data_IF_419450042073
#
_entry.id   IF_419450042073
#
_cell.length_a   1.000
_cell.length_b   1.000
_cell.length_c   1.000
_cell.angle_alpha   90.00
_cell.angle_beta   90.00
_cell.angle_gamma   90.00
#
_symmetry.space_group_name_H-M   'P 1'
#
loop_
_entity.id
_entity.type
_entity.pdbx_description
1 polymer ?
#
# COMPACT_ATOMS: atom_id res chain seq x y z
N UNK A 1 -48.55 -30.65 -36.88
CA UNK A 1 -48.14 -29.04 -36.66
C UNK A 1 -48.12 -28.95 -35.17
N UNK A 2 -47.05 -28.24 -34.96
CA UNK A 2 -46.84 -27.74 -33.62
C UNK A 2 -45.01 -27.55 -34.11
N UNK A 3 -44.52 -26.21 -34.02
CA UNK A 3 -43.05 -25.74 -33.97
C UNK A 3 -43.15 -25.96 -32.54
N UNK A 4 -41.13 -26.18 -32.15
CA UNK A 4 -41.06 -25.84 -30.69
C UNK A 4 -40.30 -24.05 -30.74
N UNK A 5 -40.50 -23.98 -28.84
CA UNK A 5 -40.15 -22.21 -28.25
C UNK A 5 -38.53 -22.41 -28.41
N UNK A 6 -38.53 -21.19 -28.96
CA UNK A 6 -36.87 -20.75 -29.37
C UNK A 6 -37.09 -19.96 -27.54
N UNK A 7 -36.07 -20.34 -27.25
CA UNK A 7 -35.57 -19.52 -25.63
C UNK A 7 -34.36 -19.08 -26.26
N UNK A 8 -34.62 -17.64 -25.79
CA UNK A 8 -33.10 -16.54 -25.66
C UNK A 8 -32.43 -16.72 -24.99
N UNK A 9 -31.56 -16.75 -24.70
CA UNK A 9 -30.40 -16.65 -23.72
C UNK A 9 -30.62 -14.93 -23.50
N UNK A 10 -31.25 -14.72 -21.96
CA UNK A 10 -30.81 -13.04 -21.34
C UNK A 10 -29.65 -13.20 -20.74
N UNK A 11 -28.55 -12.31 -21.90
CA UNK A 11 -27.01 -12.16 -21.30
C UNK A 11 -27.26 -10.84 -20.56
N UNK A 12 -27.60 -11.08 -19.50
CA UNK A 12 -27.43 -10.98 -18.13
C UNK A 12 -25.92 -9.61 -18.03
N UNK A 13 -25.74 -8.58 -19.19
CA UNK A 13 -24.91 -7.54 -19.48
C UNK A 13 -24.99 -6.84 -17.66
N UNK A 14 -23.94 -7.26 -17.06
CA UNK A 14 -24.16 -6.26 -15.96
C UNK A 14 -23.34 -4.97 -16.29
N UNK A 15 -24.22 -3.94 -16.36
CA UNK A 15 -23.64 -2.58 -16.80
C UNK A 15 -23.09 -2.33 -15.32
N UNK A 16 -21.74 -2.25 -15.66
CA UNK A 16 -21.35 -1.34 -14.32
C UNK A 16 -20.62 0.16 -15.02
N UNK A 17 -21.60 0.64 -14.89
CA UNK A 17 -21.57 2.19 -15.12
C UNK A 17 -20.57 2.74 -14.35
N UNK A 18 -19.54 2.92 -15.03
CA UNK A 18 -18.47 4.17 -14.19
C UNK A 18 -19.03 5.46 -14.81
N UNK A 19 -19.53 5.65 -13.41
CA UNK A 19 -19.51 7.04 -13.01
C UNK A 19 -18.31 8.19 -13.47
N UNK A 20 -19.06 9.32 -14.52
CA UNK A 20 -18.29 10.27 -15.23
C UNK A 20 -17.41 10.58 -14.00
N UNK A 21 -16.29 11.17 -14.13
CA UNK A 21 -15.01 12.07 -13.32
C UNK A 21 -15.72 13.02 -12.79
N UNK A 22 -16.66 13.61 -12.77
CA UNK A 22 -17.59 14.94 -12.24
C UNK A 22 -17.93 14.71 -11.01
N UNK A 23 -18.84 13.23 -10.59
CA UNK A 23 -18.98 13.34 -9.30
C UNK A 23 -17.81 12.73 -8.25
N UNK A 24 -16.55 12.71 -8.64
CA UNK A 24 -15.68 11.95 -7.50
C UNK A 24 -15.25 13.11 -6.68
N UNK A 25 -15.22 12.95 -5.42
CA UNK A 25 -14.76 14.21 -4.60
C UNK A 25 -13.24 13.59 -4.59
N UNK A 26 -12.70 12.74 -4.08
CA UNK A 26 -11.25 12.33 -4.54
C UNK A 26 -10.51 11.49 -5.96
N UNK A 27 -9.67 11.71 -6.72
CA UNK A 27 -9.43 11.16 -8.15
C UNK A 27 -9.66 9.57 -7.78
N UNK A 28 -10.62 9.04 -8.55
CA UNK A 28 -10.75 7.31 -8.62
C UNK A 28 -11.39 7.30 -7.49
N UNK A 29 -12.28 7.80 -6.68
CA UNK A 29 -13.02 7.53 -5.92
C UNK A 29 -14.56 8.49 -5.69
N UNK A 30 -15.67 7.84 -5.67
CA UNK A 30 -17.17 8.67 -5.63
C UNK A 30 -16.93 9.94 -4.22
N UNK A 31 -16.25 9.10 -2.70
CA UNK A 31 -16.59 9.73 -1.48
C UNK A 31 -15.09 9.54 -0.35
N UNK A 32 -15.22 9.98 0.54
CA UNK A 32 -13.78 9.41 1.43
C UNK A 32 -14.36 8.14 2.16
N UNK A 33 -15.27 7.49 2.23
CA UNK A 33 -15.22 6.23 3.12
C UNK A 33 -14.83 5.26 1.94
N UNK A 34 -15.13 5.94 0.88
CA UNK A 34 -14.81 4.66 -0.03
C UNK A 34 -13.22 4.51 -0.58
N UNK A 35 -12.51 5.43 -0.54
CA UNK A 35 -11.22 6.15 -0.45
C UNK A 35 -10.74 5.13 0.90
N UNK A 36 -11.56 5.55 2.15
CA UNK A 36 -11.21 5.20 3.03
C UNK A 36 -10.83 3.44 3.43
N UNK A 37 -12.12 2.71 2.81
CA UNK A 37 -12.27 1.51 2.71
C UNK A 37 -11.09 1.06 2.28
N UNK A 38 -10.53 1.50 0.88
CA UNK A 38 -9.44 0.94 -0.44
C UNK A 38 -8.24 1.50 0.47
N UNK A 39 -8.08 2.58 0.88
CA UNK A 39 -6.33 2.67 1.41
C UNK A 39 -6.14 1.78 2.67
N UNK A 40 -7.38 1.64 3.50
CA UNK A 40 -7.34 0.74 4.86
C UNK A 40 -6.88 -0.63 4.02
N UNK A 41 -7.99 -1.16 3.49
CA UNK A 41 -7.69 -2.61 2.83
C UNK A 41 -6.79 -2.58 1.98
N UNK A 42 -5.73 -1.96 1.50
CA UNK A 42 -4.87 -1.86 0.79
C UNK A 42 -3.63 -2.02 2.00
N UNK A 43 -3.24 -1.57 3.04
CA UNK A 43 -2.18 -1.24 4.20
C UNK A 43 -2.45 -2.65 4.66
N UNK A 44 -3.49 -2.93 5.18
CA UNK A 44 -4.09 -4.32 5.40
C UNK A 44 -3.23 -5.21 4.75
N UNK A 45 -3.55 -5.38 3.31
CA UNK A 45 -2.89 -6.58 2.84
C UNK A 45 -1.61 -6.40 2.44
N UNK A 46 -1.41 -5.49 1.94
CA UNK A 46 0.41 -5.13 2.12
C UNK A 46 1.09 -5.85 3.44
N UNK A 47 0.76 -5.18 4.79
CA UNK A 47 1.19 -6.26 5.65
C UNK A 47 1.18 -7.17 6.33
N UNK A 48 0.05 -8.00 5.20
CA UNK A 48 -0.74 -9.69 5.22
C UNK A 48 1.12 -10.17 4.51
N UNK A 49 1.02 -9.47 2.93
CA UNK A 49 1.87 -9.63 2.38
C UNK A 49 3.55 -10.17 2.75
N UNK A 50 3.25 -9.11 3.92
CA UNK A 50 4.84 -8.51 4.43
C UNK A 50 5.37 -10.12 5.37
N UNK A 51 3.98 -10.54 6.15
CA UNK A 51 4.48 -11.70 7.18
C UNK A 51 5.00 -12.92 6.35
N UNK A 52 4.81 -12.94 4.44
CA UNK A 52 4.54 -14.02 4.24
C UNK A 52 6.97 -14.00 3.35
N UNK A 53 7.05 -12.58 3.60
CA UNK A 53 8.70 -12.62 3.70
C UNK A 53 9.40 -13.45 4.54
N UNK A 54 10.29 -14.51 3.70
CA UNK A 54 11.47 -15.16 4.29
C UNK A 54 12.00 -14.68 6.04
N UNK A 55 11.97 -15.11 6.97
CA UNK A 55 11.93 -14.55 7.89
C UNK A 55 13.06 -14.89 8.59
N UNK A 56 14.18 -13.67 9.26
CA UNK A 56 15.18 -13.09 9.70
C UNK A 56 15.90 -14.35 10.52
N UNK A 57 17.21 -14.80 9.93
CA UNK A 57 17.95 -16.29 10.36
C UNK A 57 18.02 -16.47 9.09
N UNK A 58 18.56 -18.22 8.96
CA UNK A 58 19.07 -18.92 7.96
C UNK A 58 18.24 -18.75 6.97
N UNK A 59 16.92 -18.48 6.54
CA UNK A 59 16.17 -18.60 5.58
C UNK A 59 16.03 -16.82 4.68
N UNK A 60 16.08 -15.89 5.39
CA UNK A 60 16.65 -14.86 4.98
C UNK A 60 17.64 -14.91 4.45
N UNK A 61 18.95 -15.33 5.08
CA UNK A 61 20.83 -15.43 4.43
C UNK A 61 20.33 -15.70 3.34
N UNK A 62 19.53 -17.33 3.13
CA UNK A 62 19.84 -18.31 2.26
C UNK A 62 19.09 -17.19 0.55
N UNK A 63 17.96 -16.31 0.99
CA UNK A 63 17.39 -15.22 0.03
C UNK A 63 17.96 -14.95 -0.51
N UNK A 64 18.70 -13.79 0.38
CA UNK A 64 19.71 -13.25 0.12
C UNK A 64 20.97 -13.22 -0.72
N UNK A 65 20.68 -14.72 -0.92
CA UNK A 65 22.36 -14.79 -1.78
C UNK A 65 21.95 -14.59 -3.45
N UNK A 66 20.18 -14.90 -3.88
CA UNK A 66 19.64 -13.99 -4.55
C UNK A 66 20.11 -12.76 -5.22
N UNK A 67 21.01 -12.04 -5.99
CA UNK A 67 20.48 -10.58 -6.43
C UNK A 67 18.96 -10.17 -6.74
N UNK A 68 17.79 -11.45 -7.15
CA UNK A 68 17.15 -10.67 -7.46
C UNK A 68 15.98 -10.40 -6.53
N UNK A 69 16.19 -11.45 -5.25
CA UNK A 69 15.87 -10.93 -3.76
C UNK A 69 16.24 -9.69 -3.80
N UNK A 70 17.69 -9.83 -3.17
CA UNK A 70 18.12 -8.07 -2.42
C UNK A 70 17.34 -7.29 -3.31
N UNK A 71 17.43 -6.90 -4.63
CA UNK A 71 17.13 -5.70 -5.64
C UNK A 71 15.30 -5.60 -5.56
N UNK A 72 14.31 -6.81 -4.92
CA UNK A 72 12.98 -6.96 -4.38
C UNK A 72 12.89 -5.92 -3.44
N UNK A 73 13.76 -6.49 -2.28
CA UNK A 73 13.45 -5.86 -0.52
C UNK A 73 13.64 -5.01 -0.90
N UNK A 74 15.28 -4.51 -1.62
CA UNK A 74 15.69 -2.85 -1.57
C UNK A 74 14.33 -1.92 -2.17
N UNK A 75 14.19 -2.46 -3.22
CA UNK A 75 12.78 -1.38 -4.19
C UNK A 75 11.22 -1.74 -3.15
N UNK A 76 11.19 -2.53 -2.52
CA UNK A 76 9.76 -2.04 -1.56
C UNK A 76 10.50 -1.79 -0.62
N UNK A 77 11.81 -1.77 0.43
CA UNK A 77 11.92 -0.47 1.41
C UNK A 77 11.80 0.66 1.17
N UNK A 78 12.47 1.13 -0.09
CA UNK A 78 12.56 2.43 -0.74
C UNK A 78 10.96 3.12 -0.57
N UNK A 79 10.19 2.22 -1.63
CA UNK A 79 9.03 2.51 -1.43
C UNK A 79 8.06 2.55 -0.09
N UNK A 80 8.17 2.03 0.46
CA UNK A 80 7.99 2.26 1.86
C UNK A 80 8.69 3.50 2.88
N UNK A 81 9.40 3.61 2.77
CA UNK A 81 10.67 4.94 3.36
C UNK A 81 9.81 5.72 2.72
N UNK A 82 9.35 5.81 1.60
CA UNK A 82 9.09 6.84 0.86
C UNK A 82 7.59 7.27 1.16
N UNK A 83 7.15 6.09 1.61
CA UNK A 83 5.54 6.60 1.92
C UNK A 83 5.38 7.07 3.06
N UNK A 84 6.36 6.84 4.23
CA UNK A 84 6.26 7.55 5.33
C UNK A 84 7.20 8.42 5.45
N UNK A 85 7.75 9.36 4.53
CA UNK A 85 8.49 10.52 4.87
C UNK A 85 7.36 11.59 4.34
N UNK A 86 6.20 10.97 3.41
CA UNK A 86 5.31 11.65 2.77
C UNK A 86 4.70 11.57 3.78
N UNK A 87 3.94 10.82 4.83
CA UNK A 87 3.18 11.39 5.73
C UNK A 87 3.86 12.37 6.84
N UNK A 88 4.96 12.19 7.48
CA UNK A 88 5.84 12.64 8.19
C UNK A 88 5.84 14.70 7.42
N UNK A 89 5.83 14.22 6.48
CA UNK A 89 6.17 15.81 5.56
C UNK A 89 4.70 16.21 5.56
N UNK A 90 3.64 15.84 5.47
CA UNK A 90 2.55 16.10 5.19
C UNK A 90 1.80 16.93 7.10
N UNK A 91 2.64 16.17 7.93
CA UNK A 91 2.28 16.36 9.44
C UNK A 91 3.24 17.46 9.72
N UNK A 92 3.94 17.85 8.81
CA UNK A 92 5.17 19.27 9.16
C UNK A 92 6.44 18.58 9.97
N UNK A 93 6.45 17.24 10.17
CA UNK A 93 7.93 16.75 10.57
C UNK A 93 8.77 16.45 9.62
N UNK A 94 10.14 16.71 10.72
CA UNK A 94 11.03 16.05 9.36
C UNK A 94 11.78 14.78 8.82
N UNK A 95 11.78 14.48 7.35
CA UNK A 95 10.63 13.61 6.60
C UNK A 95 12.31 13.08 5.66
N UNK A 96 13.37 12.81 5.77
CA UNK A 96 14.82 12.87 5.26
C UNK A 96 15.05 11.25 5.35
N UNK A 97 14.01 10.22 5.55
CA UNK A 97 14.19 8.37 6.26
C UNK A 97 14.95 8.23 5.07
N UNK A 98 15.15 8.83 4.25
CA UNK A 98 15.46 7.73 2.49
C UNK A 98 16.90 7.56 2.68
N UNK A 99 18.49 8.49 3.72
CA UNK A 99 19.21 7.92 3.58
C UNK A 99 19.60 6.48 3.78
N UNK A 100 20.45 5.91 3.27
CA UNK A 100 20.67 4.35 3.38
C UNK A 100 22.22 3.89 3.81
N UNK A 101 23.07 4.97 4.62
CA UNK A 101 24.27 5.21 4.99
C UNK A 101 24.43 4.15 6.11
N UNK A 102 24.41 2.53 6.18
CA UNK A 102 24.96 1.99 7.98
C UNK A 102 24.22 2.17 8.62
N UNK A 103 24.11 0.75 9.68
CA UNK A 103 23.79 0.25 10.79
C UNK A 103 23.22 1.56 11.98
N UNK A 104 23.69 2.46 12.02
CA UNK A 104 23.63 3.47 13.05
C UNK A 104 22.51 4.44 12.54
N UNK A 105 22.37 4.50 11.19
CA UNK A 105 21.07 5.32 10.81
C UNK A 105 19.44 4.46 11.11
N UNK A 106 19.80 3.51 11.45
CA UNK A 106 18.28 2.07 11.56
C UNK A 106 17.59 2.98 12.78
N UNK A 107 18.53 3.23 14.07
CA UNK A 107 18.21 3.69 15.26
C UNK A 107 17.84 5.17 15.01
N UNK A 108 18.18 5.92 14.38
CA UNK A 108 18.01 7.11 14.18
C UNK A 108 16.82 7.50 13.42
N UNK A 109 16.06 6.43 12.21
CA UNK A 109 15.12 6.47 11.31
C UNK A 109 13.90 5.97 12.43
N UNK A 110 14.37 5.43 13.78
CA UNK A 110 13.39 5.09 14.07
C UNK A 110 12.84 5.96 14.91
N UNK A 111 14.13 7.14 15.64
CA UNK A 111 13.84 7.58 16.73
C UNK A 111 13.02 9.18 16.01
N UNK A 112 13.84 9.26 14.11
CA UNK A 112 12.49 10.08 13.68
C UNK A 112 11.36 9.84 13.83
N UNK A 113 11.23 8.55 13.50
CA UNK A 113 9.51 7.96 13.37
C UNK A 113 8.68 8.36 14.55
N UNK A 114 9.45 7.96 15.77
CA UNK A 114 9.16 7.56 17.24
C UNK A 114 8.82 9.02 17.28
N UNK A 115 9.58 10.65 17.15
CA UNK A 115 9.03 11.76 17.29
C UNK A 115 7.76 12.15 16.02
N UNK A 116 7.94 11.67 15.03
CA UNK A 116 7.02 12.33 13.90
C UNK A 116 5.09 11.13 14.54
N UNK A 117 5.67 10.33 15.21
CA UNK A 117 4.15 9.81 15.45
C UNK A 117 3.89 10.31 16.90
N UNK A 118 4.59 10.70 17.82
CA UNK A 118 4.27 11.59 18.96
C UNK A 118 3.36 12.89 18.43
N UNK A 119 4.46 14.09 17.39
CA UNK A 119 3.50 15.30 16.87
C UNK A 119 2.34 14.37 16.38
N UNK A 120 2.02 13.73 15.48
CA UNK A 120 1.07 13.38 15.02
C UNK A 120 -0.19 12.94 15.85
N UNK A 121 0.05 12.21 17.30
CA UNK A 121 -0.90 11.44 18.08
C UNK A 121 -1.64 12.71 19.03
N UNK A 122 -0.38 13.83 19.31
CA UNK A 122 -1.27 15.00 19.85
C UNK A 122 -2.16 15.76 19.03
N UNK A 123 -2.18 15.39 17.71
CA UNK A 123 -3.37 16.82 16.92
C UNK A 123 -4.62 15.23 16.84
N UNK A 124 -4.57 13.99 17.50
CA UNK A 124 -6.16 13.44 16.86
C UNK A 124 -6.85 13.56 18.23
#
# INVERSE_FOLDING_TARGET
MAPPSTREPRVLSATSATKSDGEMVLPGFPDADSFVKFALGSVVAVTKASGGLPQFGDEYDFYRSFPGFQAFCETQGDRLLQCMSRVMQYHGCRSNIKDRSKVTELEDKFDLLVDANDVILERV
#
